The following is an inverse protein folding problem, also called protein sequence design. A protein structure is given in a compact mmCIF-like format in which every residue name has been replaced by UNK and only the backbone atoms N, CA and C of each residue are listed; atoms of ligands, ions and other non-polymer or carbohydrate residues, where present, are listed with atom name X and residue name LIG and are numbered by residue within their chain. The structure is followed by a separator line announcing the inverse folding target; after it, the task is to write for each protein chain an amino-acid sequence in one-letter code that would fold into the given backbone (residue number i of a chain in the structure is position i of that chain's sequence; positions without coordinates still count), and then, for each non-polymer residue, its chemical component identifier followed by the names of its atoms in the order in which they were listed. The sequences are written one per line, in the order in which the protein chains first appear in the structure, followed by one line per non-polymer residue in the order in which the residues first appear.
data_IF_485719643352
#
_entry.id   IF_485719643352
#
_cell.length_a   1.000
_cell.length_b   1.000
_cell.length_c   1.000
_cell.angle_alpha   90.00
_cell.angle_beta   90.00
_cell.angle_gamma   90.00
#
_symmetry.space_group_name_H-M   'P 1'
#
loop_
_entity.id
_entity.type
_entity.pdbx_description
1 polymer ?
#
# COMPACT_ATOMS: atom_id res chain seq x y z
N UNK A 1 69.02 -0.07 -13.90
CA UNK A 1 67.82 -0.90 -14.07
C UNK A 1 66.62 0.02 -14.01
N UNK A 2 65.62 0.65 -14.88
CA UNK A 2 65.09 1.42 -14.66
C UNK A 2 63.69 1.31 -13.48
N UNK A 3 63.61 2.32 -12.65
CA UNK A 3 62.07 2.32 -11.59
C UNK A 3 60.76 3.18 -12.83
N UNK A 4 60.14 1.99 -12.81
CA UNK A 4 58.74 2.50 -13.64
C UNK A 4 57.67 2.83 -12.67
N UNK A 5 58.03 4.26 -12.42
CA UNK A 5 56.84 5.48 -11.61
C UNK A 5 55.23 4.85 -12.78
N UNK A 6 54.55 4.24 -11.92
CA UNK A 6 53.33 4.30 -12.42
C UNK A 6 52.08 5.64 -12.25
N UNK A 7 52.18 6.37 -12.65
CA UNK A 7 51.40 7.55 -13.04
C UNK A 7 49.53 6.89 -12.85
N UNK A 8 49.36 6.76 -11.61
CA UNK A 8 48.18 6.45 -11.80
C UNK A 8 47.09 8.21 -11.85
N UNK A 9 46.13 7.93 -12.83
CA UNK A 9 45.16 9.22 -13.28
C UNK A 9 44.14 9.00 -12.09
N UNK A 10 43.91 9.65 -11.28
CA UNK A 10 42.97 9.82 -10.64
C UNK A 10 41.68 10.29 -11.32
N UNK A 11 41.04 9.77 -11.68
CA UNK A 11 39.47 9.95 -12.33
C UNK A 11 38.47 10.56 -11.40
N UNK A 12 38.17 11.94 -11.21
CA UNK A 12 37.85 12.40 -10.10
C UNK A 12 35.76 11.54 -10.84
N UNK A 13 35.51 10.92 -9.90
CA UNK A 13 34.16 10.57 -9.78
C UNK A 13 33.21 11.78 -9.23
N UNK A 14 32.58 12.57 -10.31
CA UNK A 14 31.35 13.33 -10.18
C UNK A 14 30.20 13.02 -9.84
N UNK A 15 30.24 12.10 -8.78
CA UNK A 15 28.75 11.83 -8.27
C UNK A 15 28.04 12.61 -7.79
N UNK A 16 27.58 13.81 -8.26
CA UNK A 16 26.08 14.78 -8.17
C UNK A 16 25.15 13.77 -7.58
N UNK A 17 24.54 14.63 -6.41
CA UNK A 17 23.44 14.06 -6.15
C UNK A 17 22.23 13.58 -6.81
N UNK A 18 22.15 12.66 -7.17
CA UNK A 18 20.37 12.68 -7.93
C UNK A 18 19.62 13.12 -6.88
N UNK A 19 18.62 14.21 -7.26
CA UNK A 19 18.20 15.02 -6.66
C UNK A 19 16.43 13.49 -6.77
N UNK A 20 16.64 13.26 -6.54
CA UNK A 20 14.47 12.00 -6.49
C UNK A 20 13.95 12.91 -6.23
N UNK A 21 12.93 13.60 -7.84
CA UNK A 21 12.15 13.94 -8.18
C UNK A 21 11.07 12.89 -7.15
N UNK A 22 10.62 13.02 -5.84
CA UNK A 22 9.69 12.59 -5.00
C UNK A 22 8.50 13.49 -5.19
N UNK A 23 7.28 13.02 -4.78
CA UNK A 23 5.88 13.78 -4.62
C UNK A 23 5.68 14.76 -3.55
N UNK A 24 5.79 15.55 -3.50
CA UNK A 24 5.96 16.45 -2.87
C UNK A 24 4.16 16.81 -2.21
N UNK A 25 3.93 16.92 -0.80
CA UNK A 25 2.45 17.13 -0.49
C UNK A 25 2.04 18.95 -0.71
N UNK A 26 2.53 19.25 -0.80
CA UNK A 26 2.40 20.88 -1.54
C UNK A 26 2.22 20.57 -3.47
N UNK A 27 2.26 19.35 -3.51
CA UNK A 27 1.54 19.43 -4.85
C UNK A 27 -0.08 19.37 -5.70
N UNK A 28 -0.27 18.36 -4.43
CA UNK A 28 -2.02 18.92 -3.82
C UNK A 28 -2.56 20.32 -3.62
N UNK A 29 -2.01 20.82 -3.11
CA UNK A 29 -3.02 22.14 -2.47
C UNK A 29 -3.82 23.10 -3.25
N UNK A 30 -5.01 23.00 -3.15
CA UNK A 30 -5.93 23.76 -3.73
C UNK A 30 -7.10 22.58 -4.75
N UNK A 31 -6.18 21.39 -5.01
CA UNK A 31 -6.95 20.59 -5.43
C UNK A 31 -8.53 19.90 -4.74
N UNK A 32 -9.12 19.50 -5.88
CA UNK A 32 -10.63 19.20 -5.10
C UNK A 32 -10.83 17.92 -5.87
N UNK A 33 -12.16 16.83 -5.46
CA UNK A 33 -12.59 17.31 -3.95
C UNK A 33 -11.59 16.60 -2.87
N UNK A 34 -11.38 17.19 -1.90
CA UNK A 34 -10.78 16.95 -0.66
C UNK A 34 -10.70 15.51 -0.22
N UNK A 35 -9.27 14.94 0.23
CA UNK A 35 -9.08 13.64 0.67
C UNK A 35 -9.75 13.82 2.04
N UNK A 36 -10.47 13.01 2.18
CA UNK A 36 -10.40 13.23 4.04
C UNK A 36 -10.74 11.80 4.18
N UNK A 37 -9.77 10.88 4.99
CA UNK A 37 -9.74 9.78 5.19
C UNK A 37 -10.48 9.11 6.15
N UNK A 38 -11.22 9.81 6.75
CA UNK A 38 -12.32 9.26 7.65
C UNK A 38 -13.66 9.22 6.88
N UNK A 39 -14.08 10.03 5.74
CA UNK A 39 -15.03 9.69 4.75
C UNK A 39 -14.58 8.77 3.62
N UNK A 40 -13.52 8.83 3.01
CA UNK A 40 -13.35 7.97 1.94
C UNK A 40 -13.11 6.46 2.36
N UNK A 41 -12.55 6.14 3.54
CA UNK A 41 -12.14 4.90 3.78
C UNK A 41 -13.66 4.45 4.51
N UNK A 42 -14.48 5.18 5.13
CA UNK A 42 -15.53 4.37 6.46
C UNK A 42 -16.85 3.79 5.30
N UNK A 43 -17.13 2.80 5.04
CA UNK A 43 -18.23 2.69 4.58
C UNK A 43 -17.61 0.78 3.42
N UNK A 44 -17.99 0.44 2.89
CA UNK A 44 -18.06 -0.67 1.57
C UNK A 44 -16.84 -0.36 0.40
N UNK A 45 -15.66 -0.85 0.66
CA UNK A 45 -15.24 -0.51 -0.66
C UNK A 45 -14.61 -2.00 -1.43
N UNK A 46 -14.55 -1.55 -2.81
CA UNK A 46 -13.34 -2.48 -3.67
C UNK A 46 -12.47 -1.84 -3.93
N UNK A 47 -11.17 -2.51 -4.20
CA UNK A 47 -9.87 -2.31 -4.85
C UNK A 47 -9.31 -3.52 -5.81
N UNK A 48 -9.10 -2.98 -6.55
CA UNK A 48 -8.02 -3.76 -7.75
C UNK A 48 -6.63 -2.92 -7.93
N UNK A 49 -5.40 -3.71 -8.13
CA UNK A 49 -4.31 -3.39 -8.02
C UNK A 49 -3.46 -4.36 -8.47
N UNK A 50 -2.15 -3.64 -8.83
CA UNK A 50 -0.92 -4.46 -9.35
C UNK A 50 0.56 -3.84 -9.10
N UNK A 51 1.14 -5.22 -8.82
CA UNK A 51 2.90 -4.56 -8.83
C UNK A 51 3.65 -4.53 -9.90
N UNK A 52 4.22 -3.30 -9.72
CA UNK A 52 5.42 -3.38 -11.21
C UNK A 52 6.70 -3.08 -10.41
N UNK A 53 7.10 -3.88 -11.38
CA UNK A 53 9.02 -3.83 -10.56
C UNK A 53 9.34 -3.18 -10.91
N UNK A 54 10.82 -2.30 -10.79
CA UNK A 54 11.40 -1.50 -11.34
C UNK A 54 11.66 -1.71 -12.91
N UNK A 55 11.80 -2.50 -13.08
CA UNK A 55 12.09 -2.66 -14.41
C UNK A 55 10.89 -2.77 -15.59
N UNK A 56 9.75 -2.08 -14.63
CA UNK A 56 8.16 -1.83 -15.20
C UNK A 56 7.39 -3.48 -15.98
N UNK A 57 7.84 -4.14 -15.65
CA UNK A 57 7.48 -5.81 -15.55
C UNK A 57 6.46 -6.11 -14.63
N UNK A 58 5.46 -6.11 -14.95
CA UNK A 58 3.77 -6.65 -13.90
C UNK A 58 4.53 -7.79 -12.92
N UNK A 59 4.45 -8.43 -12.13
CA UNK A 59 5.20 -9.33 -11.10
C UNK A 59 3.78 -10.06 -10.31
N UNK A 60 2.07 -9.55 -10.95
CA UNK A 60 0.74 -9.98 -10.38
C UNK A 60 0.09 -8.62 -9.77
N UNK A 61 -1.06 -9.32 -9.81
CA UNK A 61 -2.66 -8.35 -9.24
C UNK A 61 -3.28 -8.88 -8.36
N UNK A 62 -4.04 -7.94 -7.58
CA UNK A 62 -4.58 -8.71 -6.66
C UNK A 62 -6.13 -7.97 -6.64
N UNK A 63 -7.24 -8.20 -6.29
CA UNK A 63 -8.85 -7.87 -5.59
C UNK A 63 -8.47 -7.42 -4.20
N UNK A 64 -9.04 -6.61 -3.65
CA UNK A 64 -9.78 -6.49 -2.15
C UNK A 64 -10.90 -6.31 -1.97
N UNK A 65 -11.39 -6.51 -1.04
CA UNK A 65 -12.35 -5.81 -0.15
C UNK A 65 -12.06 -5.67 1.13
N UNK A 66 -12.84 -3.96 1.19
CA UNK A 66 -12.68 -3.24 2.61
C UNK A 66 -14.23 -3.05 3.00
N UNK A 67 -13.96 -2.91 4.23
CA UNK A 67 -15.00 -2.44 5.23
C UNK A 67 -14.43 -1.56 6.46
N UNK A 68 -14.64 -0.57 6.21
CA UNK A 68 -14.46 0.71 7.45
C UNK A 68 -15.32 1.89 8.00
N UNK A 69 -14.96 1.93 9.44
CA UNK A 69 -15.99 2.97 10.02
C UNK A 69 -15.02 4.00 10.90
N UNK A 70 -16.07 4.81 10.68
CA UNK A 70 -15.65 6.27 11.50
C UNK A 70 -16.00 6.28 13.13
N UNK A 71 -15.35 6.30 14.32
CA UNK A 71 -16.51 6.62 15.37
C UNK A 71 -16.40 7.88 15.47
N UNK A 72 -15.90 8.95 15.05
CA UNK A 72 -15.84 10.15 15.51
C UNK A 72 -14.44 10.46 15.99
N UNK A 73 -13.32 9.90 16.16
CA UNK A 73 -12.57 9.72 16.45
C UNK A 73 -10.60 8.60 16.07
N UNK A 74 -11.43 7.57 15.72
CA UNK A 74 -10.74 6.34 14.99
C UNK A 74 -11.45 5.71 14.18
N UNK A 75 -10.25 5.76 12.87
CA UNK A 75 -11.18 5.19 11.47
C UNK A 75 -10.36 3.68 11.65
N UNK A 76 -11.37 2.75 11.52
CA UNK A 76 -10.47 1.38 11.71
C UNK A 76 -11.49 0.95 9.81
N UNK A 77 -10.91 -0.07 9.60
CA UNK A 77 -10.73 -0.83 8.08
C UNK A 77 -10.40 -2.39 8.26
N UNK A 78 -10.76 -3.01 7.84
CA UNK A 78 -10.51 -4.58 7.48
C UNK A 78 -10.64 -4.46 6.27
N UNK A 79 -9.45 -5.20 5.95
CA UNK A 79 -9.58 -5.60 4.53
C UNK A 79 -9.19 -7.25 3.93
N UNK A 80 -9.66 -7.72 3.32
CA UNK A 80 -9.57 -9.04 2.49
C UNK A 80 -9.18 -8.84 1.17
N UNK A 81 -7.86 -9.28 1.02
CA UNK A 81 -6.86 -9.68 -0.13
C UNK A 81 -7.55 -10.81 -1.34
N UNK A 82 -7.48 -11.23 -2.51
CA UNK A 82 -7.59 -12.69 -3.11
C UNK A 82 -6.59 -11.55 -4.31
N UNK A 83 -5.49 -12.71 -4.57
CA UNK A 83 -4.81 -12.50 -5.67
C UNK A 83 -4.35 -13.47 -6.71
N UNK A 84 -3.83 -13.34 -7.96
CA UNK A 84 -4.63 -13.99 -8.92
C UNK A 84 -3.88 -15.34 -8.77
N UNK A 85 -2.91 -15.97 -8.07
CA UNK A 85 -2.67 -17.30 -7.66
C UNK A 85 -3.08 -18.00 -6.68
N UNK A 86 -4.57 -17.15 -6.37
CA UNK A 86 -5.46 -17.57 -4.56
C UNK A 86 -4.99 -17.86 -3.70
N UNK A 87 -3.77 -16.67 -3.83
CA UNK A 87 -3.99 -16.46 -2.24
C UNK A 87 -4.45 -15.54 -1.49
N UNK A 88 -4.84 -15.77 -0.05
CA UNK A 88 -5.60 -14.59 0.06
C UNK A 88 -5.02 -14.04 1.75
N UNK A 89 -5.14 -13.03 1.82
CA UNK A 89 -4.57 -11.78 2.83
C UNK A 89 -5.60 -11.17 3.65
N UNK A 90 -5.27 -10.59 4.85
CA UNK A 90 -6.52 -10.24 5.67
C UNK A 90 -5.27 -8.69 6.53
N UNK A 91 -6.09 -7.60 6.51
CA UNK A 91 -5.04 -6.67 6.99
C UNK A 91 -6.33 -5.79 7.74
N UNK A 92 -6.06 -5.00 9.16
CA UNK A 92 -6.80 -4.57 9.63
C UNK A 92 -5.79 -3.06 9.90
N UNK A 93 -6.54 -2.06 10.05
CA UNK A 93 -6.09 -0.96 10.00
C UNK A 93 -6.85 -0.02 11.39
N UNK A 94 -5.88 0.73 12.07
CA UNK A 94 -6.83 1.60 13.30
C UNK A 94 -5.78 3.13 13.00
N UNK A 95 -6.18 4.21 12.25
CA UNK A 95 -5.96 5.36 11.94
C UNK A 95 -6.34 6.50 13.04
N UNK A 96 -5.85 7.45 13.38
CA UNK A 96 -6.61 8.83 13.96
C UNK A 96 -5.86 9.18 13.74
N UNK A 97 -6.40 11.10 14.31
CA UNK A 97 -5.79 12.27 13.75
C UNK A 97 -4.60 12.26 14.94
N UNK A 98 -3.57 13.15 14.31
CA UNK A 98 -2.30 13.49 15.27
C UNK A 98 -2.38 14.52 15.82
N UNK A 99 -2.77 14.66 17.37
CA UNK A 99 -3.16 15.41 18.50
C UNK A 99 -1.87 16.79 18.12
N UNK A 100 -0.54 15.76 18.00
CA UNK A 100 0.24 17.03 17.45
C UNK A 100 0.34 17.95 16.78
N UNK A 101 -0.59 17.76 15.87
CA UNK A 101 -0.74 18.89 14.66
C UNK A 101 -2.42 19.01 14.64
N UNK A 102 -2.94 20.36 15.18
CA UNK A 102 -4.41 20.37 15.38
C UNK A 102 -5.34 20.87 14.03
N UNK A 103 -4.16 20.84 12.82
CA UNK A 103 -4.66 21.80 11.33
C UNK A 103 -5.84 20.38 11.14
N UNK A 104 -5.48 19.22 11.67
CA UNK A 104 -6.33 18.22 10.92
C UNK A 104 -5.78 17.10 10.33
N UNK A 105 -5.33 17.69 9.04
CA UNK A 105 -4.30 17.07 8.12
C UNK A 105 -3.12 15.34 8.44
N UNK A 106 -2.71 15.88 9.63
CA UNK A 106 -2.16 14.53 10.14
C UNK A 106 -2.58 13.30 10.87
N UNK A 107 -1.77 12.26 10.44
CA UNK A 107 -2.46 10.89 11.01
C UNK A 107 -1.83 10.14 11.74
N UNK A 108 -1.88 9.58 12.75
CA UNK A 108 -0.99 8.36 13.02
C UNK A 108 -2.32 6.71 13.43
N UNK A 109 -1.19 5.54 13.30
CA UNK A 109 -1.63 4.94 13.34
C UNK A 109 -1.12 3.40 13.26
N UNK A 110 -1.77 2.15 13.45
CA UNK A 110 -1.10 1.10 13.60
C UNK A 110 -1.91 -0.17 12.42
N UNK A 111 -1.07 -1.23 11.50
CA UNK A 111 -1.87 -2.17 11.00
C UNK A 111 -1.64 -3.62 11.93
N UNK A 112 -2.42 -4.65 11.54
CA UNK A 112 -1.85 -5.94 12.22
C UNK A 112 -0.74 -6.05 11.60
N UNK A 113 0.12 -6.52 10.49
CA UNK A 113 1.40 -6.79 10.28
C UNK A 113 2.37 -5.86 9.93
N UNK A 114 1.89 -4.26 10.52
CA UNK A 114 2.83 -2.88 10.49
C UNK A 114 3.95 -3.16 11.50
N UNK A 115 5.13 -3.16 11.53
CA UNK A 115 6.56 -3.19 12.36
C UNK A 115 6.88 -1.88 12.85
N UNK A 116 6.50 -1.11 12.53
CA UNK A 116 6.20 0.40 13.50
C UNK A 116 4.73 1.65 12.99
N UNK A 117 5.19 2.50 13.54
CA UNK A 117 3.68 3.03 13.55
C UNK A 117 3.69 3.98 12.02
N UNK A 118 2.07 4.02 11.55
CA UNK A 118 2.14 4.11 10.25
C UNK A 118 1.50 5.85 10.20
N UNK A 119 2.46 6.54 9.02
CA UNK A 119 1.73 8.03 9.43
C UNK A 119 0.91 8.22 8.34
N UNK A 120 0.37 9.61 8.43
CA UNK A 120 -0.42 9.99 7.31
C UNK A 120 -0.37 11.48 7.19
N UNK A 121 -0.62 12.01 5.93
CA UNK A 121 -0.96 13.21 5.93
C UNK A 121 -1.90 13.74 4.73
N UNK A 122 -3.24 14.04 5.09
CA UNK A 122 -3.90 14.50 4.09
C UNK A 122 -3.99 16.09 3.45
N UNK A 123 -3.89 16.32 1.75
CA UNK A 123 -3.30 17.51 1.55
C UNK A 123 -4.13 17.82 0.41
N UNK A 124 -5.30 18.78 0.05
CA UNK A 124 -5.74 18.78 -0.78
C UNK A 124 -6.64 17.43 -1.58
N UNK A 125 -6.83 16.78 -2.42
CA UNK A 125 -7.48 15.99 -2.76
C UNK A 125 -6.00 14.82 -2.80
N UNK A 126 -5.22 14.88 -2.07
CA UNK A 126 -4.52 13.54 -1.63
C UNK A 126 -3.95 13.08 0.05
N UNK A 127 -3.84 11.85 0.20
CA UNK A 127 -3.11 11.14 1.30
C UNK A 127 -2.47 10.38 1.05
N UNK A 128 -1.40 11.10 1.77
CA UNK A 128 0.07 10.40 1.87
C UNK A 128 -0.06 9.73 3.20
N UNK A 129 0.38 8.33 3.34
CA UNK A 129 0.62 7.47 4.11
C UNK A 129 2.16 6.47 3.96
N UNK A 130 2.78 6.51 5.27
CA UNK A 130 4.09 6.02 5.22
C UNK A 130 4.20 4.71 6.28
N UNK A 131 4.32 3.47 6.25
CA UNK A 131 4.39 2.73 6.90
C UNK A 131 5.20 1.27 6.58
N UNK A 132 5.55 0.62 7.31
CA UNK A 132 6.44 -0.40 7.00
C UNK A 132 5.50 -2.27 7.63
N UNK A 133 5.43 -2.80 6.52
CA UNK A 133 4.79 -4.15 7.07
C UNK A 133 5.84 -5.26 6.47
N UNK A 134 5.53 -6.28 7.49
CA UNK A 134 5.93 -7.83 7.75
C UNK A 134 5.50 -8.74 6.63
N UNK A 135 5.96 -8.46 5.34
CA UNK A 135 5.33 -9.26 4.17
C UNK A 135 5.78 -10.27 4.26
N UNK A 136 5.31 -11.57 3.66
CA UNK A 136 5.58 -13.09 3.08
C UNK A 136 6.58 -12.72 2.15
N UNK A 137 7.60 -13.88 2.29
CA UNK A 137 8.53 -14.17 0.97
C UNK A 137 8.51 -15.46 0.72
N UNK A 138 9.08 -15.52 -0.82
CA UNK A 138 8.99 -16.89 -1.49
C UNK A 138 9.89 -17.74 -0.70
N UNK A 139 10.28 -17.64 0.08
CA UNK A 139 11.25 -18.91 1.13
C UNK A 139 11.23 -19.19 1.96
N UNK A 140 9.11 -18.81 2.62
CA UNK A 140 8.74 -18.53 3.72
C UNK A 140 9.14 -17.64 4.48
N UNK A 141 10.17 -17.07 4.19
CA UNK A 141 10.60 -15.97 4.98
C UNK A 141 9.89 -14.61 5.17
N UNK A 142 9.64 -13.70 6.28
CA UNK A 142 8.73 -12.66 6.50
C UNK A 142 10.13 -11.36 6.12
N UNK A 143 9.58 -10.48 5.40
CA UNK A 143 10.59 -9.34 5.07
C UNK A 143 10.03 -8.19 5.38
N UNK A 144 10.40 -7.13 5.98
CA UNK A 144 9.59 -6.43 6.13
C UNK A 144 10.23 -5.18 5.11
N UNK A 145 8.88 -4.43 4.71
CA UNK A 145 8.78 -3.50 3.13
C UNK A 145 8.73 -2.30 4.07
N UNK A 146 9.23 -1.21 3.10
CA UNK A 146 8.70 0.00 3.98
C UNK A 146 7.76 0.25 2.24
N UNK A 147 6.64 0.94 2.50
CA UNK A 147 5.55 1.73 1.52
C UNK A 147 5.83 3.20 2.03
N UNK A 148 5.68 3.65 0.71
CA UNK A 148 5.72 4.93 0.31
C UNK A 148 4.21 5.20 -0.22
N UNK A 149 3.21 5.81 0.23
CA UNK A 149 2.09 5.74 -0.28
C UNK A 149 1.33 6.82 -0.59
N UNK A 150 0.53 7.30 -1.81
CA UNK A 150 -0.29 8.39 -1.98
C UNK A 150 -1.46 7.96 -2.19
N UNK A 151 -2.44 8.31 -1.86
CA UNK A 151 -3.78 8.64 -3.00
C UNK A 151 -4.19 9.47 -2.88
N UNK A 152 -4.81 9.74 -4.42
CA UNK A 152 -5.43 10.74 -4.71
C UNK A 152 -6.61 10.30 -5.50
N UNK A 153 -7.63 11.55 -4.69
CA UNK A 153 -9.24 11.50 -4.96
C UNK A 153 -9.15 12.09 -6.28
N UNK A 154 -10.17 11.36 -7.41
CA UNK A 154 -9.89 11.54 -8.63
C UNK A 154 -11.47 11.62 -8.93
N UNK A 155 -12.06 11.56 -8.26
CA UNK A 155 -13.86 11.27 -8.13
C UNK A 155 -14.79 11.34 -6.44
N UNK A 156 -15.61 11.40 -6.68
CA UNK A 156 -16.99 11.46 -5.74
C UNK A 156 -16.77 10.28 -4.86
N UNK A 157 -16.53 8.71 -5.39
CA UNK A 157 -16.06 7.98 -5.11
C UNK A 157 -14.78 6.74 -5.26
N UNK A 158 -14.03 7.58 -6.46
CA UNK A 158 -12.60 6.92 -6.75
C UNK A 158 -11.72 7.83 -6.01
N UNK A 159 -10.80 6.91 -5.78
CA UNK A 159 -9.41 6.92 -5.80
C UNK A 159 -8.15 6.31 -6.15
N UNK A 160 -7.32 6.75 -6.59
CA UNK A 160 -6.21 6.16 -7.03
C UNK A 160 -4.55 6.18 -6.34
N UNK A 161 -4.56 5.17 -6.38
CA UNK A 161 -2.89 5.25 -5.38
C UNK A 161 -1.98 4.78 -6.09
N UNK A 162 -0.56 5.06 -5.65
CA UNK A 162 0.80 4.83 -5.80
C UNK A 162 1.49 4.53 -4.69
N UNK A 163 1.93 3.06 -4.39
CA UNK A 163 2.85 3.25 -3.35
C UNK A 163 4.13 3.32 -4.19
N UNK A 164 4.85 3.65 -3.48
CA UNK A 164 6.60 3.33 -3.80
C UNK A 164 6.83 1.84 -2.52
N UNK A 165 7.45 1.06 -3.14
CA UNK A 165 7.92 -0.11 -2.10
C UNK A 165 9.76 -0.36 -1.88
N UNK A 166 10.08 -0.04 -0.80
CA UNK A 166 11.43 -0.37 -0.61
C UNK A 166 11.79 -1.63 0.21
N UNK A 167 12.97 -2.31 0.29
CA UNK A 167 13.21 -2.99 0.94
C UNK A 167 14.76 -2.71 1.12
N UNK A 168 15.20 -2.25 2.87
CA UNK A 168 16.16 -2.06 2.98
C UNK A 168 17.11 -0.69 2.57
N UNK A 169 15.40 0.10 2.17
CA UNK A 169 16.14 2.15 1.82
C UNK A 169 15.97 1.42 0.19
N UNK A 170 15.79 0.44 -0.08
CA UNK A 170 16.37 0.15 -2.04
C UNK A 170 14.70 -0.31 -2.79
N UNK A 171 14.51 0.52 -3.35
CA UNK A 171 12.87 0.58 -3.79
C UNK A 171 12.55 -0.79 -4.50
N UNK A 172 12.21 -1.56 -4.66
CA UNK A 172 12.06 -2.75 -5.02
C UNK A 172 10.93 -2.76 -6.16
N UNK A 173 9.74 -1.86 -5.70
CA UNK A 173 8.75 -1.97 -7.61
C UNK A 173 8.07 -0.76 -6.67
N UNK A 174 6.22 -0.75 -7.55
CA UNK A 174 5.46 -0.14 -7.15
C UNK A 174 4.36 -0.59 -7.10
N UNK A 175 3.72 -0.53 -6.08
CA UNK A 175 1.95 -0.96 -6.29
C UNK A 175 0.88 -0.03 -6.89
N UNK A 176 0.07 -0.25 -7.71
CA UNK A 176 -0.76 1.03 -8.07
C UNK A 176 -2.03 -0.17 -8.26
N UNK A 177 -2.90 1.46 -7.58
CA UNK A 177 -4.47 0.75 -6.88
C UNK A 177 -5.25 1.62 -6.88
N UNK A 178 -6.10 0.55 -7.61
CA UNK A 178 -7.55 1.62 -7.88
C UNK A 178 -8.48 0.89 -6.70
N UNK A 179 -9.43 2.19 -5.91
CA UNK A 179 -9.99 2.14 -4.71
C UNK A 179 -11.38 2.90 -5.35
N UNK A 180 -12.65 1.79 -5.12
CA UNK A 180 -13.62 2.26 -5.54
C UNK A 180 -14.97 2.15 -4.20
N UNK A 181 -15.34 3.25 -3.68
CA UNK A 181 -16.58 3.29 -2.71
C UNK A 181 -17.96 2.61 -3.09
N UNK A 182 -18.41 1.60 -2.49
CA UNK A 182 -19.31 0.63 -2.75
C UNK A 182 -20.63 1.23 -2.24
N UNK A 183 -20.45 1.38 -1.14
CA UNK A 183 -22.01 2.29 0.07
C UNK A 183 -20.96 3.78 0.47
N UNK A 184 -22.19 4.88 0.02
CA UNK A 184 -21.47 6.03 0.95
C UNK A 184 -22.01 6.10 2.34
N UNK A 185 -21.61 6.73 3.53
CA UNK A 185 -22.24 7.02 4.88
C UNK A 185 -21.11 6.33 5.87
N UNK A 186 -20.80 7.00 6.81
CA UNK A 186 -19.66 6.45 7.98
C UNK A 186 -20.80 5.25 8.09
N UNK A 187 -20.43 4.41 8.70
CA UNK A 187 -20.41 3.26 9.10
C UNK A 187 -20.35 3.62 10.71
N UNK A 188 -21.40 3.54 10.97
CA UNK A 188 -21.25 4.30 12.82
C UNK A 188 -20.31 3.12 13.87
N UNK A 189 -19.52 3.32 14.23
CA UNK A 189 -18.75 2.69 15.42
C UNK A 189 -17.16 2.26 14.83
N UNK A 190 -17.23 0.88 14.87
CA UNK A 190 -15.74 0.41 14.76
C UNK A 190 -15.96 -0.79 13.97
N UNK A 191 -15.23 -1.18 13.10
CA UNK A 191 -15.14 -2.51 12.72
C UNK A 191 -14.26 -3.35 13.35
N UNK A 192 -14.50 -4.56 12.99
CA UNK A 192 -13.51 -5.42 13.75
C UNK A 192 -12.81 -6.28 12.33
N UNK A 193 -11.78 -7.12 13.04
CA UNK A 193 -11.31 -7.46 12.05
C UNK A 193 -11.94 -9.28 11.41
N UNK A 194 -11.71 -8.94 10.35
CA UNK A 194 -12.42 -9.86 9.68
C UNK A 194 -13.68 -9.86 9.43
N UNK A 195 -14.48 -9.04 9.46
CA UNK A 195 -15.28 -8.21 9.01
C UNK A 195 -15.61 -8.05 7.19
N UNK A 196 -14.99 -8.20 6.59
CA UNK A 196 -14.80 -7.99 5.33
C UNK A 196 -14.91 -9.34 4.88
N UNK A 197 -13.92 -10.32 4.95
CA UNK A 197 -14.32 -11.21 4.42
C UNK A 197 -15.59 -12.13 4.84
N UNK A 198 -16.08 -11.81 6.25
CA UNK A 198 -17.66 -12.30 6.98
C UNK A 198 -18.65 -12.02 5.42
N UNK A 199 -18.93 -10.59 4.87
CA UNK A 199 -19.75 -9.99 4.47
C UNK A 199 -19.45 -10.53 2.98
N UNK A 200 -18.16 -11.58 2.40
CA UNK A 200 -17.94 -11.57 1.77
C UNK A 200 -18.21 -12.95 1.56
N UNK A 201 -18.28 -13.92 2.43
CA UNK A 201 -18.45 -15.32 2.83
C UNK A 201 -20.30 -15.15 2.21
N UNK A 202 -21.19 -14.08 2.98
CA UNK A 202 -22.36 -13.75 2.65
C UNK A 202 -22.91 -13.25 1.55
N UNK A 203 -22.02 -12.54 0.76
CA UNK A 203 -22.00 -12.11 -0.65
C UNK A 203 -21.96 -13.43 -1.62
N UNK A 204 -21.02 -14.30 -1.32
CA UNK A 204 -21.16 -15.72 -2.36
C UNK A 204 -22.39 -16.19 -2.57
N UNK A 205 -23.02 -16.79 -3.61
CA UNK A 205 -23.62 -16.83 -4.30
C UNK A 205 -23.68 -18.74 -3.41
N UNK A 206 -24.76 -19.06 -2.47
CA UNK A 206 -24.67 -20.51 -1.99
C UNK A 206 -24.55 -21.34 -2.54
N UNK A 207 -23.97 -21.72 -3.60
CA UNK A 207 -23.90 -22.76 -4.35
C UNK A 207 -22.77 -22.94 -5.55
N UNK A 208 -21.55 -22.91 -4.80
CA UNK A 208 -20.00 -22.81 -5.50
C UNK A 208 -19.33 -22.53 -4.82
N UNK A 209 -18.27 -23.41 -3.87
CA UNK A 209 -16.99 -22.91 -3.81
C UNK A 209 -15.90 -23.04 -4.91
N UNK A 210 -15.15 -22.08 -5.54
CA UNK A 210 -14.30 -22.34 -6.47
C UNK A 210 -13.54 -23.28 -5.93
N UNK A 211 -12.86 -24.08 -6.72
CA UNK A 211 -12.39 -25.07 -6.53
C UNK A 211 -11.20 -24.89 -6.47
N UNK A 212 -10.12 -24.64 -5.07
CA UNK A 212 -8.82 -24.16 -5.29
C UNK A 212 -7.67 -24.50 -6.75
N UNK A 213 -7.43 -23.40 -6.92
CA UNK A 213 -6.79 -23.53 -8.21
C UNK A 213 -5.44 -24.32 -8.00
N UNK A 214 -5.64 -25.37 -9.57
CA UNK A 214 -4.44 -25.50 -9.13
C UNK A 214 -3.05 -25.03 -8.48
N UNK A 215 -2.56 -25.68 -7.12
CA UNK A 215 -0.93 -25.23 -6.79
C UNK A 215 0.17 -25.56 -7.55
N UNK A 216 0.54 -24.69 -8.51
CA UNK A 216 2.23 -24.98 -9.12
C UNK A 216 2.98 -24.83 -8.05
N UNK A 217 3.83 -25.60 -7.89
CA UNK A 217 4.43 -25.97 -6.71
C UNK A 217 5.64 -24.93 -7.03
N UNK A 218 5.75 -24.32 -8.02
CA UNK A 218 6.96 -23.18 -8.15
C UNK A 218 6.36 -21.85 -7.97
N UNK A 219 5.11 -21.77 -7.75
CA UNK A 219 4.79 -20.05 -7.98
C UNK A 219 4.13 -19.90 -6.34
N UNK A 220 4.94 -19.44 -5.48
CA UNK A 220 4.30 -18.68 -4.32
C UNK A 220 4.04 -17.72 -3.54
N UNK A 221 2.47 -17.53 -3.02
CA UNK A 221 1.97 -16.78 -3.30
C UNK A 221 2.29 -15.40 -2.67
N UNK A 222 3.10 -15.48 -1.99
CA UNK A 222 3.68 -13.92 -1.66
C UNK A 222 4.51 -12.88 -2.45
N UNK A 223 4.94 -13.70 -3.41
CA UNK A 223 6.09 -13.36 -4.59
C UNK A 223 5.63 -11.78 -4.70
N UNK A 224 4.51 -11.22 -5.14
CA UNK A 224 4.52 -10.23 -6.18
C UNK A 224 4.68 -9.08 -5.69
N UNK A 225 5.15 -8.63 -4.15
CA UNK A 225 5.58 -7.14 -3.56
C UNK A 225 7.06 -7.74 -3.51
N UNK A 226 7.83 -8.32 -3.78
CA UNK A 226 8.81 -9.30 -2.99
C UNK A 226 10.25 -9.91 -4.01
N UNK A 227 9.92 -9.83 -4.89
CA UNK A 227 10.60 -10.40 -6.06
C UNK A 227 12.09 -9.51 -6.19
N UNK A 228 13.25 -10.47 -6.26
CA UNK A 228 14.64 -9.85 -6.29
C UNK A 228 14.33 -9.33 -7.53
N UNK A 229 15.35 -8.30 -8.45
CA UNK A 229 14.97 -7.62 -9.90
C UNK A 229 15.23 -9.30 -10.22
N UNK A 230 15.14 -9.82 -11.71
CA UNK A 230 15.44 -11.03 -12.57
C UNK A 230 16.65 -10.50 -12.52
N UNK A 231 18.34 -11.16 -12.67
CA UNK A 231 18.99 -10.70 -13.50
C UNK A 231 19.16 -11.01 -14.73
#
# INVERSE_FOLDING_TARGET
MHSRRRLLLALPALAGPLAGCGTAPATFEGKGPPFRPEEFFAGRLRSAGLFVTRLGGIEGWFNARLVGAWDGATLTFDEYFRYEDGFEDRRFWRLRRDPAEPGGGAWLGEATDATGPVRGRAVGNAFHLEHELDMPSLSGRRRRLAFDQWFVRTGEDVALSRAAVSWHGVQVGVAQVSFQRLSQGVTEGAVVAGQAAREEMQAAPRGAAPGPPGRDPGRDPGRVMNAPPRR
#
